data_IF_510020339307
#
_entry.id   IF_510020339307
#
_cell.length_a   1.000
_cell.length_b   1.000
_cell.length_c   1.000
_cell.angle_alpha   90.00
_cell.angle_beta   90.00
_cell.angle_gamma   90.00
#
_symmetry.space_group_name_H-M   'P 1'
#
loop_
_entity.id
_entity.type
_entity.pdbx_description
1 polymer ?
#
# COMPACT_ATOMS: atom_id res chain seq x y z
N UNK A 1 -24.17 18.69 2.21
CA UNK A 1 -23.56 19.38 0.90
C UNK A 1 -21.76 18.38 1.01
N UNK A 2 -21.66 18.39 -0.40
CA UNK A 2 -20.42 17.68 -0.73
C UNK A 2 -19.24 18.25 -0.32
N UNK A 3 -17.85 18.12 0.46
CA UNK A 3 -16.97 18.69 0.16
C UNK A 3 -16.30 18.15 -1.33
N UNK A 4 -16.08 19.81 -1.76
CA UNK A 4 -15.71 19.32 -2.91
C UNK A 4 -14.75 20.37 -3.05
N UNK A 5 -13.78 21.01 -2.41
CA UNK A 5 -12.83 22.37 -2.42
C UNK A 5 -12.04 21.97 -4.20
N UNK A 6 -12.40 23.44 -4.77
CA UNK A 6 -11.47 23.74 -5.90
C UNK A 6 -10.04 24.11 -5.35
N UNK A 7 -9.62 24.52 -6.72
CA UNK A 7 -7.60 24.94 -6.44
C UNK A 7 -7.64 25.90 -5.78
N UNK A 8 -8.58 26.60 -5.00
CA UNK A 8 -8.45 27.79 -4.46
C UNK A 8 -7.76 27.49 -3.01
N UNK A 9 -8.04 26.33 -2.74
CA UNK A 9 -7.57 26.00 -1.20
C UNK A 9 -5.87 26.04 -1.14
N UNK A 10 -5.39 25.84 -2.34
CA UNK A 10 -3.61 25.75 -2.74
C UNK A 10 -3.43 27.61 -2.45
N UNK A 11 -4.38 27.94 -2.16
CA UNK A 11 -3.52 30.06 -1.68
C UNK A 11 -3.81 29.78 -0.41
N UNK A 12 -4.51 29.02 0.61
CA UNK A 12 -4.32 29.11 1.97
C UNK A 12 -3.12 28.51 2.41
N UNK A 13 -1.97 28.19 1.40
CA UNK A 13 -1.42 27.18 2.21
C UNK A 13 0.08 27.15 1.32
N UNK A 14 0.64 28.62 0.85
CA UNK A 14 1.37 28.82 -0.17
C UNK A 14 2.60 28.46 -0.17
N UNK A 15 3.19 28.05 1.29
CA UNK A 15 4.11 27.02 1.33
C UNK A 15 4.26 25.85 0.60
N UNK A 16 3.37 25.58 0.55
CA UNK A 16 3.02 23.82 -0.07
C UNK A 16 3.33 23.58 -2.04
N UNK A 17 4.37 23.55 -2.38
CA UNK A 17 4.47 24.04 -3.94
C UNK A 17 4.85 22.23 -4.55
N UNK A 18 4.12 22.59 -6.22
CA UNK A 18 4.70 21.52 -6.87
C UNK A 18 5.89 21.69 -7.48
N UNK A 19 7.10 20.43 -6.86
CA UNK A 19 8.62 20.86 -7.56
C UNK A 19 8.41 19.90 -8.91
N UNK A 20 7.73 19.77 -9.42
CA UNK A 20 7.14 19.04 -10.96
C UNK A 20 6.15 18.42 -10.80
N UNK A 21 5.79 18.07 -12.05
CA UNK A 21 4.01 17.69 -12.19
C UNK A 21 4.15 16.84 -13.86
N UNK A 22 3.42 15.84 -13.69
CA UNK A 22 3.49 15.39 -15.00
C UNK A 22 1.90 14.89 -15.26
N UNK A 23 1.28 14.78 -16.79
CA UNK A 23 0.10 14.21 -16.74
C UNK A 23 0.59 12.73 -18.26
N UNK A 24 -0.05 11.89 -16.89
CA UNK A 24 0.19 10.48 -18.08
C UNK A 24 -1.24 10.62 -19.22
N UNK A 25 -1.30 9.91 -20.21
CA UNK A 25 -2.35 10.04 -21.11
C UNK A 25 -3.26 8.64 -20.76
N UNK A 26 -2.97 8.48 -19.44
CA UNK A 26 -4.00 7.11 -19.23
C UNK A 26 -4.35 6.89 -17.17
N UNK A 27 -5.16 6.26 -17.27
CA UNK A 27 -5.77 6.06 -15.70
C UNK A 27 -4.45 5.67 -14.79
N UNK A 28 -4.19 6.11 -13.82
CA UNK A 28 -3.67 5.41 -12.82
C UNK A 28 -4.28 4.85 -11.86
N UNK A 29 -4.59 3.40 -11.41
CA UNK A 29 -5.10 2.46 -10.42
C UNK A 29 -4.31 1.80 -9.68
N UNK A 30 -3.66 1.90 -9.47
CA UNK A 30 -2.25 1.50 -8.70
C UNK A 30 -1.14 2.35 -8.26
N UNK A 31 -0.55 1.87 -6.73
CA UNK A 31 0.33 2.89 -5.90
C UNK A 31 1.07 2.58 -6.37
N UNK A 32 2.29 3.63 -6.63
CA UNK A 32 3.55 3.73 -7.23
C UNK A 32 5.01 3.16 -6.02
N UNK A 33 5.54 3.30 -6.59
CA UNK A 33 7.00 2.77 -5.22
C UNK A 33 8.31 3.66 -5.86
N UNK A 34 8.90 4.27 -4.62
CA UNK A 34 10.00 4.83 -4.43
C UNK A 34 11.29 3.89 -3.90
N UNK A 35 12.37 4.06 -4.13
CA UNK A 35 13.71 3.92 -3.75
C UNK A 35 14.95 4.61 -4.07
N UNK A 36 15.80 5.37 -3.47
CA UNK A 36 16.04 6.37 -3.42
C UNK A 36 15.83 7.44 -4.68
N UNK A 37 16.43 7.70 -5.52
CA UNK A 37 16.14 8.75 -6.60
C UNK A 37 15.33 8.35 -7.70
N UNK A 38 14.61 6.69 -7.93
CA UNK A 38 14.07 6.14 -8.90
C UNK A 38 12.83 6.10 -8.18
N UNK A 39 11.77 6.38 -8.91
CA UNK A 39 10.26 6.67 -8.59
C UNK A 39 9.86 5.47 -9.81
N UNK A 40 8.74 4.67 -9.30
CA UNK A 40 8.63 3.70 -10.72
C UNK A 40 6.58 3.84 -10.53
N UNK A 41 5.45 4.01 -11.48
CA UNK A 41 4.48 3.83 -11.65
C UNK A 41 4.20 2.78 -12.33
N UNK A 42 2.87 2.53 -12.51
CA UNK A 42 2.39 1.54 -13.22
C UNK A 42 0.99 2.20 -14.19
N UNK A 43 0.55 2.49 -15.06
CA UNK A 43 -0.83 2.54 -16.11
C UNK A 43 -1.69 1.65 -16.06
N UNK A 44 -2.96 2.15 -16.65
CA UNK A 44 -4.43 1.12 -17.15
C UNK A 44 -4.06 0.32 -18.55
N UNK A 45 -2.35 1.71 -19.33
CA UNK A 45 -2.67 1.13 -20.67
C UNK A 45 -1.00 -0.18 -20.68
N UNK A 46 -1.11 -0.71 -19.46
CA UNK A 46 -0.38 -1.90 -19.37
C UNK A 46 1.51 -1.25 -19.41
N UNK A 47 1.96 -0.10 -19.30
CA UNK A 47 3.00 0.55 -18.95
C UNK A 47 3.48 0.95 -17.70
N UNK A 48 4.70 0.48 -18.10
CA UNK A 48 5.62 0.73 -17.18
C UNK A 48 6.41 2.09 -16.43
N UNK A 49 6.93 2.86 -15.56
CA UNK A 49 6.97 4.07 -15.92
C UNK A 49 7.89 4.46 -14.88
N UNK A 50 9.33 4.87 -15.22
CA UNK A 50 10.85 5.26 -13.85
C UNK A 50 11.04 5.88 -14.59
N UNK A 51 10.82 6.82 -12.66
CA UNK A 51 11.16 8.58 -13.34
C UNK A 51 12.35 8.68 -12.08
N UNK A 52 12.85 10.07 -12.28
CA UNK A 52 14.03 10.12 -11.92
C UNK A 52 13.30 11.08 -10.31
N UNK A 53 13.34 11.11 -9.15
CA UNK A 53 12.82 11.59 -8.26
C UNK A 53 12.70 13.00 -7.73
N UNK A 54 14.08 13.61 -8.44
CA UNK A 54 14.05 14.92 -8.29
C UNK A 54 13.55 16.51 -9.19
N UNK A 55 13.24 15.41 -10.43
CA UNK A 55 12.83 16.35 -11.62
C UNK A 55 11.94 15.96 -12.30
N UNK A 56 11.52 14.72 -11.68
CA UNK A 56 10.34 13.72 -12.61
C UNK A 56 10.77 13.54 -14.29
N UNK A 57 11.61 13.51 -14.27
CA UNK A 57 11.99 12.92 -15.71
C UNK A 57 11.40 11.27 -15.82
N UNK A 58 11.29 11.15 -17.07
CA UNK A 58 11.33 9.80 -17.44
C UNK A 58 12.90 8.95 -17.33
N UNK A 59 13.53 8.14 -16.83
CA UNK A 59 14.21 7.39 -16.88
C UNK A 59 14.56 6.15 -18.26
N UNK A 60 13.64 5.30 -18.06
CA UNK A 60 13.20 4.08 -19.00
C UNK A 60 11.33 4.12 -18.81
N UNK A 61 10.83 3.48 -19.47
CA UNK A 61 9.66 2.89 -19.95
C UNK A 61 9.16 1.37 -20.64
N UNK A 62 8.79 0.79 -20.51
CA UNK A 62 8.74 -0.81 -20.55
C UNK A 62 6.92 -1.02 -20.45
N UNK A 63 6.84 -1.81 -21.91
CA UNK A 63 4.73 -1.94 -21.62
C UNK A 63 4.80 -3.37 -21.82
N UNK A 64 3.50 -4.01 -20.77
CA UNK A 64 3.47 -5.05 -20.97
C UNK A 64 2.22 -5.63 -21.92
N UNK A 65 1.71 -7.06 -22.01
CA UNK A 65 0.59 -7.19 -22.93
C UNK A 65 -0.60 -6.87 -22.38
N UNK A 66 -0.95 -6.14 -21.49
CA UNK A 66 -2.54 -5.69 -20.84
C UNK A 66 -2.20 -4.82 -19.67
N UNK A 67 -2.98 -4.50 -18.76
CA UNK A 67 -3.17 -3.33 -18.06
C UNK A 67 -2.33 -4.23 -16.83
N UNK A 68 -2.16 -3.01 -16.17
CA UNK A 68 -1.47 -3.00 -14.63
C UNK A 68 -2.02 -2.67 -13.57
N UNK A 69 -2.59 -3.07 -12.50
CA UNK A 69 -3.12 -2.80 -11.34
C UNK A 69 -2.65 -2.62 -9.93
N UNK A 70 -1.35 -3.54 -10.62
CA UNK A 70 -0.37 -3.85 -8.90
C UNK A 70 0.43 -2.86 -8.98
N UNK A 71 0.83 -2.40 -7.38
CA UNK A 71 2.09 -1.27 -7.44
C UNK A 71 4.07 -2.50 -7.38
N UNK A 72 4.67 -1.42 -8.22
CA UNK A 72 5.37 -2.42 -8.68
C UNK A 72 6.36 -2.52 -7.23
N UNK A 73 7.49 -3.37 -7.34
CA UNK A 73 8.36 -3.48 -6.50
C UNK A 73 9.80 -3.46 -6.52
N UNK A 74 10.17 -2.41 -6.27
CA UNK A 74 11.86 -1.84 -6.71
C UNK A 74 13.02 -2.92 -5.84
N UNK A 75 13.91 -3.48 -6.36
CA UNK A 75 15.07 -3.81 -5.39
C UNK A 75 16.00 -3.59 -6.11
N UNK A 76 17.68 -3.41 -5.28
CA UNK A 76 18.96 -2.45 -5.93
C UNK A 76 19.18 -2.96 -7.52
N UNK A 77 18.59 -3.90 -7.86
CA UNK A 77 18.82 -4.50 -9.39
C UNK A 77 17.76 -4.27 -10.42
N UNK A 78 16.44 -4.90 -9.71
CA UNK A 78 15.42 -4.89 -10.65
C UNK A 78 14.13 -4.27 -9.95
N UNK A 79 13.15 -4.50 -10.85
CA UNK A 79 12.15 -3.70 -10.53
C UNK A 79 11.07 -5.01 -11.03
N UNK A 80 10.21 -5.29 -9.92
CA UNK A 80 9.35 -6.96 -10.38
C UNK A 80 7.61 -5.79 -10.80
N UNK A 81 6.93 -6.04 -11.34
CA UNK A 81 5.98 -6.01 -12.23
C UNK A 81 5.16 -7.12 -12.25
N UNK A 82 4.01 -6.90 -11.84
CA UNK A 82 2.63 -8.25 -12.33
C UNK A 82 1.80 -7.34 -13.05
N UNK A 83 1.66 -8.20 -13.96
CA UNK A 83 0.66 -7.87 -15.35
C UNK A 83 -0.76 -8.70 -15.36
N UNK A 84 -1.98 -8.03 -16.15
CA UNK A 84 -3.39 -8.66 -16.32
C UNK A 84 -2.81 -9.79 -17.38
N UNK A 85 -2.14 -9.53 -17.99
CA UNK A 85 -1.18 -10.62 -19.42
C UNK A 85 -0.93 -12.25 -18.57
N UNK A 86 -1.04 -11.95 -17.09
CA UNK A 86 -0.49 -13.23 -16.26
C UNK A 86 0.65 -13.81 -16.52
N UNK A 87 1.31 -12.44 -16.66
CA UNK A 87 2.90 -12.47 -16.06
C UNK A 87 3.64 -11.78 -15.21
N UNK A 88 4.27 -12.29 -14.32
CA UNK A 88 5.25 -11.60 -13.70
C UNK A 88 6.66 -10.94 -13.71
N UNK A 89 7.23 -10.28 -14.06
CA UNK A 89 7.98 -9.54 -15.14
C UNK A 89 9.48 -9.08 -13.73
N UNK A 90 10.40 -9.48 -14.13
CA UNK A 90 11.71 -8.80 -13.22
C UNK A 90 12.19 -8.08 -14.79
N UNK A 91 12.31 -6.70 -14.22
CA UNK A 91 12.84 -5.36 -15.35
C UNK A 91 14.26 -5.17 -14.70
N UNK A 92 14.98 -5.04 -15.41
CA UNK A 92 16.40 -3.90 -15.16
C UNK A 92 15.96 -2.74 -14.58
N UNK A 93 16.30 -2.52 -13.16
CA UNK A 93 16.15 -1.12 -12.77
C UNK A 93 16.91 0.21 -13.48
N UNK A 94 17.69 -0.06 -14.14
CA UNK A 94 18.66 1.07 -15.12
C UNK A 94 18.03 1.30 -16.39
N UNK A 95 17.73 -0.22 -16.74
CA UNK A 95 17.20 0.28 -18.47
C UNK A 95 15.56 0.02 -18.76
N UNK A 96 15.66 -0.66 -17.83
CA UNK A 96 13.77 -1.02 -17.90
C UNK A 96 13.43 -2.55 -18.67
N UNK A 97 15.01 -3.37 -18.98
CA UNK A 97 14.92 -4.38 -19.95
C UNK A 97 14.18 -5.79 -18.86
N UNK A 98 13.87 -6.10 -19.76
CA UNK A 98 13.38 -7.35 -19.62
C UNK A 98 14.37 -8.74 -19.13
N UNK A 99 14.69 -9.10 -17.52
CA UNK A 99 15.39 -9.93 -17.51
C UNK A 99 14.97 -11.41 -17.18
N UNK A 100 13.89 -11.43 -16.77
CA UNK A 100 13.50 -12.95 -16.72
C UNK A 100 12.01 -12.08 -16.78
N UNK A 101 11.09 -13.61 -17.05
CA UNK A 101 9.56 -13.16 -16.76
C UNK A 101 9.19 -14.82 -16.45
N UNK A 102 7.81 -14.83 -15.71
CA UNK A 102 7.30 -16.15 -15.43
C UNK A 102 5.67 -15.82 -15.64
N UNK A 103 5.14 -16.83 -16.35
CA UNK A 103 3.37 -16.94 -16.76
C UNK A 103 3.41 -17.68 -15.36
N UNK A 104 1.62 -17.24 -15.00
CA UNK A 104 1.09 -17.99 -13.49
C UNK A 104 -0.74 -17.95 -14.69
N UNK A 105 -0.14 -18.04 -15.36
CA UNK A 105 -1.76 -18.48 -16.85
C UNK A 105 -2.90 -17.63 -16.27
N UNK A 106 -2.79 -16.52 -15.43
CA UNK A 106 -3.87 -15.86 -14.83
C UNK A 106 -3.57 -14.58 -14.50
N UNK A 107 -4.72 -13.27 -14.94
CA UNK A 107 -3.96 -12.19 -14.72
C UNK A 107 -4.03 -12.09 -13.10
N UNK A 108 -2.60 -11.16 -13.02
CA UNK A 108 -2.34 -10.81 -11.74
C UNK A 108 -2.87 -9.57 -11.54
N UNK A 109 -3.70 -9.01 -10.28
CA UNK A 109 -3.38 -7.85 -9.70
C UNK A 109 -2.73 -7.70 -8.36
N UNK A 110 -2.23 -8.21 -7.87
CA UNK A 110 -1.59 -8.56 -6.85
C UNK A 110 -0.66 -7.92 -7.11
N UNK A 111 0.47 -7.10 -5.50
CA UNK A 111 1.49 -6.44 -5.43
C UNK A 111 2.03 -7.79 -5.47
N UNK A 112 3.60 -7.19 -5.94
CA UNK A 112 4.73 -8.22 -5.32
C UNK A 112 5.08 -8.11 -3.97
N UNK A 113 5.95 -8.70 -3.82
CA UNK A 113 6.80 -8.57 -2.57
C UNK A 113 8.07 -9.32 -2.52
N UNK A 114 9.19 -8.77 -2.28
CA UNK A 114 10.33 -9.29 -2.54
C UNK A 114 11.35 -9.31 -0.97
N UNK A 115 11.15 -10.34 -0.77
CA UNK A 115 12.62 -10.66 1.03
C UNK A 115 13.23 -11.36 0.50
N UNK A 116 14.30 -11.85 0.83
CA UNK A 116 15.85 -12.51 1.22
C UNK A 116 16.29 -13.08 -0.13
N UNK A 117 15.87 -12.53 -1.26
CA UNK A 117 16.21 -13.38 -2.74
C UNK A 117 15.09 -13.69 -3.45
N UNK A 118 13.99 -13.49 -2.71
CA UNK A 118 12.68 -14.60 -3.27
C UNK A 118 11.67 -13.76 -3.28
N UNK A 119 10.73 -13.67 -4.59
CA UNK A 119 9.37 -13.29 -5.27
C UNK A 119 8.18 -13.98 -4.59
N UNK A 120 7.54 -12.89 -3.67
CA UNK A 120 6.26 -13.73 -3.35
C UNK A 120 4.75 -12.83 -3.70
N UNK A 121 4.41 -13.40 -4.25
CA UNK A 121 2.85 -12.85 -5.46
C UNK A 121 1.72 -13.94 -5.34
N UNK A 122 0.43 -13.09 -5.14
CA UNK A 122 -0.42 -13.91 -5.58
C UNK A 122 -0.77 -13.65 -6.93
N UNK A 123 -2.08 -14.63 -7.35
CA UNK A 123 -2.68 -14.47 -8.56
C UNK A 123 -4.51 -14.38 -8.27
N UNK A 124 -4.89 -13.94 -9.46
CA UNK A 124 -6.42 -14.24 -9.70
C UNK A 124 -7.54 -15.68 -9.20
N UNK A 125 -6.64 -16.87 -9.35
CA UNK A 125 -6.42 -18.33 -9.23
C UNK A 125 -6.77 -18.41 -8.42
N UNK A 126 -6.59 -17.31 -6.84
CA UNK A 126 -6.21 -18.05 -5.21
C UNK A 126 -5.27 -19.15 -5.46
N UNK A 127 -4.32 -18.60 -6.33
CA UNK A 127 -3.00 -19.52 -5.63
C UNK A 127 -2.16 -18.56 -5.69
N UNK A 128 -1.17 -18.65 -4.32
CA UNK A 128 0.52 -17.82 -4.12
C UNK A 128 1.37 -18.38 -4.30
N UNK A 129 2.04 -17.51 -5.34
CA UNK A 129 3.54 -18.28 -5.31
C UNK A 129 5.03 -17.61 -4.70
N UNK A 130 5.74 -18.16 -4.84
CA UNK A 130 7.00 -18.15 -4.54
C UNK A 130 8.00 -18.45 -5.50
N UNK A 131 8.71 -17.31 -6.25
CA UNK A 131 10.25 -17.57 -7.00
C UNK A 131 11.17 -16.99 -6.82
N UNK A 132 12.42 -17.40 -7.24
CA UNK A 132 13.52 -17.10 -7.26
C UNK A 132 13.84 -15.75 -7.76
N UNK A 133 14.26 -14.52 -7.02
CA UNK A 133 14.56 -13.42 -7.67
C UNK A 133 15.37 -13.27 -8.81
N UNK A 134 16.63 -14.00 -8.44
CA UNK A 134 17.54 -14.35 -9.63
C UNK A 134 17.24 -14.60 -11.00
N UNK A 135 16.46 -15.69 -11.14
CA UNK A 135 15.84 -16.23 -12.66
C UNK A 135 14.48 -16.48 -12.43
N UNK A 136 13.30 -16.22 -11.64
CA UNK A 136 12.20 -16.42 -11.80
C UNK A 136 11.62 -17.66 -11.64
N UNK A 137 12.74 -18.54 -11.43
CA UNK A 137 12.53 -20.21 -11.34
C UNK A 137 11.30 -20.77 -10.09
N UNK A 138 10.43 -20.92 -10.18
CA UNK A 138 9.38 -21.40 -8.81
C UNK A 138 9.84 -22.74 -7.60
N UNK A 139 9.92 -21.86 -6.91
CA UNK A 139 10.16 -22.49 -5.53
C UNK A 139 8.79 -23.43 -4.82
N UNK A 140 7.67 -22.85 -4.80
CA UNK A 140 6.77 -23.30 -4.62
C UNK A 140 5.27 -22.81 -4.77
N UNK A 141 3.89 -23.51 -4.67
CA UNK A 141 3.01 -22.94 -4.74
C UNK A 141 2.12 -23.20 -3.58
N UNK A 142 1.22 -22.57 -2.95
CA UNK A 142 0.17 -22.27 -2.06
C UNK A 142 -0.96 -22.63 -2.93
N UNK A 143 -1.81 -23.86 -3.29
CA UNK A 143 -3.29 -23.67 -3.78
C UNK A 143 -4.28 -23.77 -3.13
N UNK A 144 -5.47 -23.59 -3.76
CA UNK A 144 -6.67 -24.01 -2.49
C UNK A 144 -7.27 -22.63 -1.76
N UNK A 145 -6.42 -21.43 -1.77
CA UNK A 145 -7.06 -20.29 -1.13
C UNK A 145 -8.23 -19.56 -1.50
N UNK A 146 -9.15 -19.50 -0.58
CA UNK A 146 -10.31 -18.92 -1.10
C UNK A 146 -10.39 -17.33 -1.42
N UNK A 147 -11.08 -17.57 -2.46
CA UNK A 147 -10.79 -15.98 -2.92
C UNK A 147 -9.97 -15.89 -4.18
N UNK A 148 -9.50 -14.48 -4.73
CA UNK A 148 -8.07 -14.04 -5.48
C UNK A 148 -7.68 -13.21 -4.53
N UNK A 149 -6.02 -12.65 -4.61
CA UNK A 149 -5.79 -12.18 -3.75
C UNK A 149 -5.32 -10.64 -4.66
N UNK A 150 -4.94 -9.48 -4.17
CA UNK A 150 -4.98 -8.56 -4.60
C UNK A 150 -4.14 -7.73 -4.19
N UNK A 151 -4.15 -7.50 -2.45
CA UNK A 151 -2.97 -6.80 -2.15
C UNK A 151 -1.07 -7.25 -2.01
N UNK A 152 -0.60 -6.52 -1.69
CA UNK A 152 0.92 -6.92 -1.51
C UNK A 152 0.71 -7.71 -0.12
N UNK A 153 1.46 -8.93 -0.05
CA UNK A 153 1.69 -9.80 1.72
C UNK A 153 2.56 -9.04 2.32
N UNK A 154 2.71 -9.27 3.78
CA UNK A 154 3.68 -9.10 4.42
C UNK A 154 4.06 -10.26 5.03
N UNK A 155 5.85 -9.89 5.62
CA UNK A 155 6.17 -11.24 5.83
C UNK A 155 6.74 -10.99 6.87
N UNK A 156 7.40 -12.37 7.70
CA UNK A 156 8.10 -12.43 8.86
C UNK A 156 9.31 -12.99 8.54
N UNK A 157 10.08 -13.53 9.62
CA UNK A 157 10.78 -14.79 9.36
C UNK A 157 11.04 -15.77 8.76
N UNK A 158 9.66 -16.10 9.29
CA UNK A 158 9.11 -17.64 8.67
C UNK A 158 7.77 -17.72 8.22
N UNK A 159 7.11 -16.56 8.03
CA UNK A 159 5.75 -17.08 7.39
C UNK A 159 5.45 -15.78 6.44
N UNK A 160 4.33 -15.69 5.39
CA UNK A 160 3.94 -15.06 4.74
C UNK A 160 2.43 -14.61 4.95
N UNK A 161 2.05 -13.19 5.21
CA UNK A 161 0.50 -13.19 5.58
C UNK A 161 0.05 -12.33 4.63
N UNK A 162 -0.99 -12.94 3.84
CA UNK A 162 -2.00 -12.23 3.06
C UNK A 162 -3.72 -11.98 3.30
N UNK A 163 -4.33 -11.47 2.58
CA UNK A 163 -5.58 -10.99 2.82
C UNK A 163 -6.33 -11.89 1.13
N UNK A 164 -7.93 -12.15 1.06
CA UNK A 164 -8.24 -12.42 0.16
C UNK A 164 -9.30 -12.10 -0.33
N UNK A 165 -10.12 -11.72 -0.95
CA UNK A 165 -11.71 -11.95 -1.56
C UNK A 165 -12.26 -12.43 -1.09
N UNK A 166 -12.25 -13.59 -0.43
CA UNK A 166 -13.10 -14.90 0.00
C UNK A 166 -13.40 -14.73 1.42
N UNK A 167 -13.07 -13.67 1.88
CA UNK A 167 -13.46 -12.77 3.23
C UNK A 167 -11.95 -13.86 4.29
N UNK A 168 -10.93 -14.28 3.67
CA UNK A 168 -9.53 -14.92 4.54
C UNK A 168 -8.65 -14.42 4.80
N UNK A 169 -7.67 -14.47 5.38
CA UNK A 169 -6.58 -14.18 5.83
C UNK A 169 -6.04 -15.47 6.23
N UNK A 170 -4.57 -15.03 5.49
CA UNK A 170 -3.97 -16.73 5.88
C UNK A 170 -2.11 -15.89 6.30
N UNK A 171 -2.01 -17.32 7.41
CA UNK A 171 -0.17 -17.11 7.55
C UNK A 171 -0.08 -18.45 6.41
N UNK A 172 1.00 -18.20 5.37
CA UNK A 172 1.73 -19.37 4.60
C UNK A 172 3.58 -19.50 5.46
N UNK A 173 3.69 -20.68 5.40
CA UNK A 173 5.29 -21.09 5.74
C UNK A 173 5.76 -20.77 4.76
N UNK A 174 7.18 -20.17 4.44
CA UNK A 174 8.17 -19.33 3.76
C UNK A 174 8.72 -20.34 2.78
N UNK A 175 9.23 -21.68 3.62
CA UNK A 175 9.53 -22.83 3.39
C UNK A 175 9.21 -23.65 2.57
N UNK A 176 7.75 -23.87 2.60
CA UNK A 176 7.42 -25.24 2.15
C UNK A 176 5.93 -24.68 1.05
N UNK A 177 5.77 -23.46 1.57
CA UNK A 177 4.41 -22.68 1.02
C UNK A 177 2.97 -23.74 1.37
N UNK A 178 3.05 -24.26 2.47
CA UNK A 178 2.06 -24.60 2.86
C UNK A 178 1.02 -23.82 4.20
N UNK A 179 0.04 -23.63 4.32
CA UNK A 179 -1.06 -22.79 5.19
C UNK A 179 -0.46 -23.12 6.28
N UNK A 180 -0.36 -22.22 7.66
CA UNK A 180 0.02 -22.35 8.92
C UNK A 180 -1.20 -22.09 9.86
N UNK A 181 -1.89 -21.30 9.63
CA UNK A 181 -3.20 -21.10 9.78
C UNK A 181 -4.30 -20.03 9.23
N UNK A 182 -5.39 -19.84 9.47
CA UNK A 182 -6.27 -19.02 8.47
C UNK A 182 -7.11 -18.37 9.33
N UNK A 183 -7.69 -17.56 9.08
CA UNK A 183 -8.88 -16.80 9.52
C UNK A 183 -10.23 -16.60 9.07
N UNK A 184 -11.08 -16.86 9.37
CA UNK A 184 -12.28 -16.04 8.50
C UNK A 184 -12.64 -15.24 9.28
N UNK A 185 -13.56 -13.89 8.57
CA UNK A 185 -14.03 -12.71 8.78
C UNK A 185 -16.07 -13.15 9.25
N UNK A 186 -15.99 -14.49 8.74
CA UNK A 186 -17.55 -14.36 8.41
C UNK A 186 -18.40 -13.72 8.10
N UNK A 187 -18.19 -12.68 7.65
CA UNK A 187 -19.09 -11.52 6.74
C UNK A 187 -18.71 -11.43 5.51
N UNK A 188 -18.89 -12.57 5.03
CA UNK A 188 -18.90 -12.80 3.02
C UNK A 188 -17.77 -11.64 2.50
N UNK A 189 -18.50 -11.50 1.33
CA UNK A 189 -17.21 -10.92 0.36
C UNK A 189 -16.71 -9.52 0.16
N UNK A 190 -17.84 -8.61 0.26
CA UNK A 190 -17.55 -7.04 0.93
C UNK A 190 -16.88 -7.02 1.86
N UNK A 191 -16.90 -7.70 2.70
CA UNK A 191 -15.94 -7.67 4.10
C UNK A 191 -14.46 -8.21 4.22
N UNK A 192 -14.14 -8.31 3.24
CA UNK A 192 -12.53 -9.43 2.71
C UNK A 192 -11.30 -8.66 3.64
N UNK A 193 -10.55 -8.84 3.67
CA UNK A 193 -9.03 -7.99 4.13
C UNK A 193 -8.31 -8.16 2.75
N UNK A 194 -8.80 -8.48 1.50
CA UNK A 194 -8.41 -8.15 0.52
C UNK A 194 -7.54 -7.22 -0.14
N UNK A 195 -7.91 -6.21 0.02
CA UNK A 195 -7.51 -4.48 -0.57
C UNK A 195 -6.74 -3.85 0.26
N UNK A 196 -6.73 -4.14 2.05
CA UNK A 196 -5.47 -3.72 2.30
C UNK A 196 -4.03 -4.53 2.88
N UNK A 197 -3.09 -3.76 2.54
CA UNK A 197 -1.79 -4.50 2.92
C UNK A 197 -1.12 -5.22 4.50
N UNK A 198 -1.51 -6.03 4.73
CA UNK A 198 -0.95 -6.75 5.95
C UNK A 198 -0.05 -5.99 6.40
N UNK A 199 0.22 -5.44 7.92
CA UNK A 199 1.63 -5.27 8.14
C UNK A 199 2.26 -6.28 9.02
N UNK A 200 3.56 -6.44 9.35
CA UNK A 200 4.08 -7.25 10.31
C UNK A 200 5.13 -5.99 11.29
N UNK A 201 4.82 -6.16 12.73
CA UNK A 201 5.26 -4.91 13.43
C UNK A 201 6.56 -5.53 14.78
N UNK A 202 7.31 -4.82 14.77
CA UNK A 202 7.97 -5.21 15.83
C UNK A 202 8.22 -4.62 17.15
N UNK A 203 7.77 -5.51 18.52
CA UNK A 203 7.03 -4.55 19.61
C UNK A 203 7.72 -5.05 20.44
N UNK A 204 8.41 -4.32 21.91
CA UNK A 204 8.89 -4.84 23.32
C UNK A 204 7.61 -4.93 24.23
N UNK A 205 7.76 -6.51 24.87
CA UNK A 205 6.69 -6.45 25.81
C UNK A 205 7.53 -7.17 26.60
N UNK A 206 7.86 -6.69 28.19
CA UNK A 206 8.21 -6.78 29.01
C UNK A 206 10.26 -7.42 29.24
N UNK A 207 10.36 -6.38 28.25
CA UNK A 207 12.06 -6.18 27.66
C UNK A 207 12.38 -7.35 26.67
N UNK A 208 11.49 -8.17 25.99
CA UNK A 208 11.29 -8.97 25.07
C UNK A 208 10.93 -8.62 24.06
N UNK A 209 11.83 -8.65 22.98
CA UNK A 209 11.56 -8.60 21.32
C UNK A 209 10.05 -9.69 20.73
N UNK A 210 8.75 -9.01 20.47
CA UNK A 210 7.54 -9.79 20.21
C UNK A 210 7.12 -9.27 18.39
N UNK A 211 6.30 -9.99 18.06
CA UNK A 211 5.86 -9.41 16.96
C UNK A 211 4.36 -9.42 16.74
N UNK A 212 3.81 -8.51 15.56
CA UNK A 212 2.35 -8.84 15.91
C UNK A 212 1.88 -8.55 13.85
N UNK A 213 0.53 -9.18 13.70
CA UNK A 213 0.54 -9.08 12.46
C UNK A 213 -1.16 -8.02 12.12
N UNK A 214 -0.71 -6.96 11.84
CA UNK A 214 -1.94 -6.10 11.49
C UNK A 214 -2.96 -6.12 9.85
N UNK A 215 -4.01 -6.42 10.24
CA UNK A 215 -4.58 -6.20 8.91
C UNK A 215 -5.81 -5.34 9.23
N UNK A 216 -6.02 -4.99 8.35
CA UNK A 216 -8.04 -4.04 8.29
C UNK A 216 -8.47 -4.34 7.14
N UNK A 217 -9.85 -4.57 7.78
CA UNK A 217 -10.66 -5.57 6.66
C UNK A 217 -11.79 -4.47 6.17
N UNK A 218 -12.51 -4.68 5.14
CA UNK A 218 -14.00 -3.84 4.66
C UNK A 218 -14.94 -4.06 5.90
N UNK A 219 -15.19 -5.01 6.51
CA UNK A 219 -16.01 -5.33 7.79
C UNK A 219 -15.83 -3.74 8.98
N UNK A 220 -14.43 -3.25 8.86
CA UNK A 220 -14.19 -2.15 9.88
C UNK A 220 -13.22 -1.82 10.67
N UNK A 221 -13.11 -3.72 11.13
CA UNK A 221 -12.53 -4.23 12.14
C UNK A 221 -10.76 -3.51 11.67
N UNK A 222 -9.50 -3.37 12.46
CA UNK A 222 -8.21 -3.33 12.42
C UNK A 222 -8.17 -4.83 13.50
N UNK A 223 -7.54 -5.76 12.84
CA UNK A 223 -7.26 -6.80 13.51
C UNK A 223 -5.37 -7.47 13.76
N UNK A 224 -5.30 -7.52 14.97
CA UNK A 224 -3.69 -8.06 15.13
C UNK A 224 -3.67 -9.35 15.68
N UNK A 225 -2.76 -9.91 15.25
CA UNK A 225 -2.55 -11.54 15.27
C UNK A 225 -0.86 -12.16 15.83
N UNK A 226 -1.07 -12.85 16.96
CA UNK A 226 0.03 -13.42 17.11
C UNK A 226 0.48 -13.94 15.55
N UNK A 227 1.83 -13.86 14.93
CA UNK A 227 2.25 -14.07 13.97
C UNK A 227 2.48 -16.06 13.83
N UNK A 228 2.90 -16.52 15.12
CA UNK A 228 2.49 -18.47 15.08
C UNK A 228 1.64 -18.67 14.54
N UNK A 229 0.51 -18.50 15.71
CA UNK A 229 -0.74 -18.76 16.09
C UNK A 229 -2.30 -18.51 15.29
N UNK A 230 -1.74 -17.35 15.03
CA UNK A 230 -3.05 -16.68 14.46
C UNK A 230 -4.18 -16.00 15.19
N UNK A 231 -3.74 -16.35 16.47
CA UNK A 231 -4.80 -16.14 17.80
C UNK A 231 -4.55 -14.32 18.13
N UNK A 232 -6.36 -13.66 18.64
CA UNK A 232 -6.46 -12.67 18.33
C UNK A 232 -5.14 -11.81 19.68
N UNK A 233 -4.17 -10.93 19.36
CA UNK A 233 -4.04 -10.01 20.51
C UNK A 233 -5.09 -8.82 20.59
N UNK A 234 -5.61 -8.26 19.74
CA UNK A 234 -6.68 -7.30 20.00
C UNK A 234 -7.65 -7.25 18.61
N UNK A 235 -8.80 -6.93 18.62
CA UNK A 235 -9.45 -5.99 17.52
C UNK A 235 -9.83 -4.87 17.68
N UNK A 236 -10.10 -3.65 16.87
CA UNK A 236 -10.77 -2.70 17.22
C UNK A 236 -11.60 -2.00 15.32
N UNK A 237 -12.98 -1.77 16.25
CA UNK A 237 -13.87 -1.08 14.84
C UNK A 237 -13.78 0.14 15.17
N UNK A 238 -13.34 0.86 16.30
CA UNK A 238 -13.03 2.62 16.53
C UNK A 238 -13.26 3.54 15.38
N UNK A 239 -12.04 2.93 14.84
CA UNK A 239 -11.94 4.06 13.77
C UNK A 239 -12.80 3.78 12.45
N UNK A 240 -13.43 2.48 12.51
CA UNK A 240 -14.71 2.63 11.17
C UNK A 240 -13.77 2.76 9.69
N UNK A 241 -12.63 2.00 10.24
CA UNK A 241 -12.03 2.12 8.86
C UNK A 241 -11.88 1.06 7.83
N UNK A 242 -11.56 1.05 6.85
CA UNK A 242 -11.97 -0.06 5.62
C UNK A 242 -10.89 -0.36 4.75
N UNK A 243 -10.00 0.77 4.18
CA UNK A 243 -8.84 0.18 3.35
C UNK A 243 -7.68 0.80 3.45
N UNK A 244 -7.53 2.10 4.33
CA UNK A 244 -6.52 2.81 4.54
C UNK A 244 -5.98 2.78 5.93
N UNK A 245 -4.72 2.54 6.10
CA UNK A 245 -3.66 2.15 7.29
C UNK A 245 -2.51 3.15 6.86
N UNK A 246 -2.17 3.89 8.38
CA UNK A 246 -0.57 4.13 8.09
C UNK A 246 -0.30 4.21 9.24
N UNK A 247 1.28 4.45 9.43
CA UNK A 247 1.76 4.04 10.82
C UNK A 247 2.93 4.93 10.85
N UNK A 248 3.39 5.53 12.37
CA UNK A 248 4.53 6.19 12.38
C UNK A 248 5.60 5.82 11.98
N UNK A 249 6.93 6.02 11.99
CA UNK A 249 8.51 5.54 11.16
C UNK A 249 8.61 4.70 12.24
N UNK A 250 8.28 5.16 13.84
CA UNK A 250 8.75 4.04 14.60
C UNK A 250 8.01 3.11 14.62
N UNK A 251 7.32 2.96 13.92
CA UNK A 251 6.09 1.75 14.13
C UNK A 251 5.19 1.87 15.34
N UNK A 252 5.09 2.41 16.39
CA UNK A 252 4.31 2.31 17.28
C UNK A 252 3.11 3.06 17.45
N UNK A 253 2.63 4.11 16.91
CA UNK A 253 1.50 4.53 16.25
C UNK A 253 0.80 4.10 15.45
N UNK A 254 -0.05 3.73 15.29
CA UNK A 254 -1.01 3.21 13.69
C UNK A 254 -2.04 4.43 13.37
N UNK A 255 -2.08 5.23 12.24
CA UNK A 255 -3.29 5.40 11.70
C UNK A 255 -4.57 5.04 10.74
N UNK A 256 -5.85 5.08 11.01
CA UNK A 256 -7.10 5.00 10.45
C UNK A 256 -7.55 5.70 9.75
N UNK A 257 -7.82 5.96 8.92
CA UNK A 257 -8.76 6.61 7.61
C UNK A 257 -10.25 6.29 8.34
N UNK A 258 -10.94 6.78 8.89
CA UNK A 258 -12.23 6.21 9.15
C UNK A 258 -13.48 6.74 7.80
N UNK A 259 -14.32 6.10 7.98
CA UNK A 259 -15.39 6.23 6.59
C UNK A 259 -16.33 6.98 7.58
N UNK A 260 -16.22 7.90 8.51
CA UNK A 260 -16.78 9.06 8.95
C UNK A 260 -16.87 10.29 9.13
N UNK A 261 -15.61 10.29 7.96
CA UNK A 261 -14.77 11.23 7.63
C UNK A 261 -13.66 11.68 8.98
N UNK A 262 -13.66 10.81 9.71
CA UNK A 262 -12.34 10.59 10.82
C UNK A 262 -11.00 10.21 10.63
N UNK A 263 -9.94 10.64 11.60
CA UNK A 263 -8.89 10.14 11.59
C UNK A 263 -8.80 9.68 12.86
N UNK A 264 -8.24 7.98 13.02
CA UNK A 264 -7.90 7.69 14.42
C UNK A 264 -6.38 7.34 14.39
N UNK A 265 -5.81 7.88 15.43
CA UNK A 265 -4.38 7.17 15.59
C UNK A 265 -4.52 6.69 17.42
N UNK A 266 -3.73 5.60 17.41
CA UNK A 266 -3.81 4.17 18.13
C UNK A 266 -2.63 4.20 18.49
N UNK A 267 -1.86 4.03 19.82
CA UNK A 267 -0.32 3.59 20.08
C UNK A 267 -1.21 1.70 20.00
N UNK A 268 0.04 1.07 19.76
CA UNK A 268 0.07 -0.37 19.59
C UNK A 268 1.28 -0.98 19.45
N UNK A 269 2.09 0.10 20.50
CA UNK A 269 3.48 -0.09 20.84
C UNK A 269 3.89 -1.42 21.53
N UNK A 270 2.85 -1.73 22.61
CA UNK A 270 2.68 -3.06 23.60
C UNK A 270 2.03 -3.89 22.92
N UNK A 271 1.50 -4.14 21.57
CA UNK A 271 0.75 -5.31 21.34
C UNK A 271 -0.43 -5.73 21.83
N UNK A 272 -1.25 -4.14 21.79
CA UNK A 272 -2.65 -3.71 22.59
C UNK A 272 -2.79 -2.58 21.90
N UNK A 273 -4.14 -2.27 21.65
CA UNK A 273 -4.68 -1.23 20.90
C UNK A 273 -5.01 0.11 22.13
N UNK A 274 -4.22 1.36 22.24
CA UNK A 274 -5.32 2.33 23.16
C UNK A 274 -5.14 3.50 22.25
N UNK A 275 -6.50 3.91 22.44
CA UNK A 275 -6.65 5.08 21.31
C UNK A 275 -6.47 6.26 21.41
N UNK A 276 -5.27 7.28 20.75
CA UNK A 276 -4.75 8.62 21.14
C UNK A 276 -5.46 9.93 21.22
N UNK A 277 -5.99 9.71 20.14
CA UNK A 277 -7.19 10.45 19.48
C UNK A 277 -8.15 10.15 18.40
N UNK A 278 -8.90 11.00 18.08
CA UNK A 278 -9.50 11.03 16.50
C UNK A 278 -10.40 12.35 16.35
N UNK A 279 -10.00 12.88 15.31
CA UNK A 279 -10.31 14.24 14.40
C UNK A 279 -11.27 14.32 13.37
N UNK A 280 -12.12 14.61 13.23
CA UNK A 280 -12.73 15.03 12.22
C UNK A 280 -11.96 15.70 11.29
N UNK A 281 -12.25 15.38 9.86
CA UNK A 281 -11.84 15.52 8.79
C UNK A 281 -12.73 16.05 7.51
N UNK A 282 -12.25 17.36 7.00
CA UNK A 282 -13.45 17.81 6.13
C UNK A 282 -13.00 16.84 4.51
N UNK A 283 -13.41 15.51 4.72
CA UNK A 283 -13.09 14.60 3.22
C UNK A 283 -14.80 14.12 3.29
N UNK A 284 -14.85 13.45 2.49
CA UNK A 284 -15.94 12.08 1.98
C UNK A 284 -15.46 11.19 2.38
N UNK A 285 -16.33 10.04 2.50
CA UNK A 285 -15.76 8.72 2.62
C UNK A 285 -15.26 7.91 1.11
N UNK A 286 -13.91 7.43 1.36
CA UNK A 286 -13.54 6.83 -0.40
C UNK A 286 -13.46 5.43 -0.02
N UNK A 287 -13.45 4.94 -1.08
CA UNK A 287 -13.34 3.03 -1.05
C UNK A 287 -12.28 2.85 -1.89
N UNK A 288 -10.84 3.48 -2.14
CA UNK A 288 -9.83 3.50 -2.54
C UNK A 288 -8.94 2.79 -1.80
N UNK A 289 -7.95 1.90 -1.62
CA UNK A 289 -7.52 1.40 -0.88
C UNK A 289 -5.91 2.66 -1.18
N UNK A 290 -5.75 3.50 -0.76
CA UNK A 290 -4.07 4.05 -0.84
C UNK A 290 -3.48 4.11 0.41
N UNK A 291 -2.31 3.65 0.72
CA UNK A 291 -1.87 3.26 2.17
C UNK A 291 -1.48 4.99 2.15
N UNK A 292 -1.49 5.31 3.54
CA UNK A 292 -1.04 6.88 4.15
C UNK A 292 0.18 6.42 4.41
N UNK A 293 1.17 7.99 3.59
CA UNK A 293 2.67 7.79 4.19
C UNK A 293 2.41 8.85 5.63
N UNK A 294 3.76 8.78 6.30
CA UNK A 294 3.68 9.78 7.68
C UNK A 294 5.20 9.94 7.38
N UNK A 295 5.30 11.05 8.51
CA UNK A 295 6.45 11.47 9.42
C UNK A 295 6.44 11.82 10.41
N UNK A 296 7.44 11.92 11.42
CA UNK A 296 7.44 12.06 12.90
C UNK A 296 6.09 12.85 12.87
N UNK A 297 6.20 14.34 12.32
CA UNK A 297 4.73 15.57 12.65
C UNK A 297 4.05 15.21 12.07
N UNK A 298 3.84 14.77 10.55
CA UNK A 298 1.95 14.60 9.82
C UNK A 298 2.10 13.03 9.16
N UNK A 299 0.77 13.04 9.32
CA UNK A 299 -0.06 11.64 8.48
C UNK A 299 -0.73 12.66 7.47
N UNK A 300 0.10 11.66 5.92
CA UNK A 300 -0.65 12.36 4.57
C UNK A 300 -1.84 11.54 4.67
N UNK A 301 -2.72 12.35 4.48
CA UNK A 301 -4.45 11.85 4.00
C UNK A 301 -4.53 11.94 3.26
N UNK A 302 -4.94 10.88 1.72
CA UNK A 302 -5.57 11.15 0.27
C UNK A 302 -6.96 10.86 0.22
N UNK A 303 -7.49 12.09 -0.56
CA UNK A 303 -9.18 11.86 -0.51
C UNK A 303 -9.29 11.21 -1.90
N UNK A 304 -10.73 11.48 -2.28
CA UNK A 304 -11.44 10.75 -2.97
C UNK A 304 -11.39 12.13 -4.51
N UNK A 305 -11.46 13.37 -4.33
CA UNK A 305 -11.40 14.28 -4.85
C UNK A 305 -10.03 15.30 -5.15
N UNK A 306 -8.86 14.28 -5.09
CA UNK A 306 -7.69 15.14 -5.63
C UNK A 306 -7.27 16.17 -4.26
N UNK A 307 -7.57 15.81 -3.28
CA UNK A 307 -6.91 16.68 -2.43
C UNK A 307 -6.23 15.95 -1.24
N UNK A 308 -4.84 16.32 -1.06
CA UNK A 308 -3.54 15.62 -0.07
C UNK A 308 -4.18 16.69 1.55
N UNK A 309 -4.17 16.39 2.57
CA UNK A 309 -4.26 16.86 3.81
C UNK A 309 -3.23 15.95 4.67
N UNK A 310 -2.62 16.85 5.16
CA UNK A 310 -1.46 16.83 5.96
C UNK A 310 -2.36 17.27 7.52
N UNK A 311 -2.08 16.52 8.00
CA UNK A 311 -2.27 16.03 9.54
C UNK A 311 -1.10 15.69 10.67
N UNK A 312 -1.63 16.87 11.61
CA UNK A 312 -0.59 16.67 12.83
C UNK A 312 -0.30 15.49 13.53
N UNK A 313 0.49 15.12 13.93
CA UNK A 313 0.30 13.57 14.74
C UNK A 313 0.30 13.28 15.72
N UNK A 314 0.02 14.63 16.96
CA UNK A 314 -0.31 15.06 18.17
C UNK A 314 -1.95 15.26 17.83
N UNK A 315 -2.37 15.32 16.33
CA UNK A 315 -4.01 15.46 16.18
C UNK A 315 -4.90 16.75 16.51
N UNK A 316 -3.68 17.64 16.63
CA UNK A 316 -3.82 19.55 16.86
C UNK A 316 -4.53 19.33 15.56
N UNK A 317 -4.53 18.79 14.68
CA UNK A 317 -5.43 19.19 13.41
C UNK A 317 -4.62 19.14 11.94
N UNK A 318 -5.55 20.00 11.43
CA UNK A 318 -4.71 19.55 9.39
C UNK A 318 -3.58 21.04 9.63
N UNK A 319 -2.50 20.28 9.08
CA UNK A 319 -1.27 21.12 9.10
C UNK A 319 -1.37 22.07 7.67
N UNK A 320 -1.61 21.61 6.87
CA UNK A 320 -1.77 22.11 5.56
C UNK A 320 -2.86 20.89 4.29
N UNK A 321 -3.12 21.69 3.42
CA UNK A 321 -3.70 20.86 2.30
C UNK A 321 -3.46 21.43 1.30
N UNK A 322 -3.88 20.40 -0.16
CA UNK A 322 -3.13 20.57 -1.25
C UNK A 322 -4.02 20.28 -2.54
N UNK A 323 -5.02 20.32 -2.96
CA UNK A 323 -5.35 20.10 -4.65
C UNK A 323 -4.82 19.61 -5.63
N UNK A 324 -4.23 18.70 -5.97
CA UNK A 324 -3.65 18.13 -7.04
C UNK A 324 -4.73 17.88 -7.96
N UNK A 325 -5.86 17.32 -8.27
CA UNK A 325 -6.97 16.75 -9.21
C UNK A 325 -7.91 17.28 -9.09
N UNK A 326 -9.18 16.71 -10.19
CA UNK A 326 -10.59 16.75 -9.06
C UNK A 326 -10.68 14.87 -9.09
N UNK A 327 -9.54 14.06 -9.20
CA UNK A 327 -9.52 12.26 -9.35
C UNK A 327 -9.16 11.99 -7.83
N UNK A 328 -9.09 10.83 -7.46
CA UNK A 328 -9.22 10.48 -6.11
C UNK A 328 -7.31 10.08 -6.31
N UNK A 329 -6.66 10.44 -5.39
CA UNK A 329 -5.59 10.16 -5.22
C UNK A 329 -5.53 8.14 -4.74
N UNK A 330 -4.24 7.69 -5.70
CA UNK A 330 -4.27 6.23 -5.94
C UNK A 330 -3.04 6.02 -5.23
N UNK A 331 -2.36 7.21 -4.91
CA UNK A 331 -0.63 6.74 -4.03
C UNK A 331 -0.02 8.00 -3.73
N UNK A 332 0.63 7.66 -2.33
CA UNK A 332 1.72 8.71 -1.82
C UNK A 332 2.85 8.23 -1.96
N UNK A 333 3.91 8.93 -1.88
CA UNK A 333 4.96 8.23 -1.51
C UNK A 333 5.97 9.48 -0.47
N UNK A 334 6.25 9.27 0.25
CA UNK A 334 7.53 10.42 0.99
C UNK A 334 8.70 10.41 0.28
N UNK A 335 9.00 11.53 -0.63
CA UNK A 335 10.32 10.84 -0.62
C UNK A 335 11.31 11.79 -0.05
N UNK A 336 11.19 12.09 1.10
CA UNK A 336 12.19 12.65 2.23
C UNK A 336 12.21 14.57 1.98
N UNK A 337 12.81 15.21 3.02
CA UNK A 337 13.32 16.23 2.56
C UNK A 337 12.20 17.21 2.79
N UNK A 338 11.19 16.90 2.90
CA UNK A 338 10.03 17.60 3.03
C UNK A 338 9.33 17.54 1.40
N UNK A 339 9.31 16.42 0.78
CA UNK A 339 8.87 16.28 -0.61
C UNK A 339 8.01 14.84 -0.23
N UNK A 340 6.72 15.24 -1.32
CA UNK A 340 5.82 14.18 -0.88
C UNK A 340 5.71 13.92 -2.44
N UNK A 341 5.35 12.39 -3.11
CA UNK A 341 4.99 11.94 -4.56
C UNK A 341 3.66 11.53 -4.61
N UNK A 342 2.78 12.23 -5.27
CA UNK A 342 1.19 12.40 -5.14
C UNK A 342 0.89 11.56 -6.57
N UNK A 343 -0.15 10.63 -6.70
CA UNK A 343 -0.59 9.99 -7.78
C UNK A 343 -1.75 10.24 -8.15
N UNK A 344 -2.84 10.26 -8.67
CA UNK A 344 -4.11 10.78 -8.78
C UNK A 344 -5.09 9.68 -9.89
N UNK A 345 -5.90 9.14 -9.80
CA UNK A 345 -6.61 8.28 -10.76
C UNK A 345 -6.38 9.09 -12.54
N UNK A 346 -6.84 10.00 -12.66
CA UNK A 346 -7.10 11.09 -13.60
C UNK A 346 -5.31 10.65 -14.33
N UNK A 347 -4.18 10.09 -14.10
CA UNK A 347 -2.98 10.33 -14.61
C UNK A 347 -2.21 11.26 -14.33
N UNK A 348 -2.33 12.42 -12.95
CA UNK A 348 -1.71 12.92 -12.38
C UNK A 348 -0.42 12.35 -11.74
N UNK A 349 0.68 13.01 -11.72
CA UNK A 349 1.71 12.80 -11.01
C UNK A 349 2.28 14.03 -10.57
N UNK A 350 2.62 14.07 -9.49
CA UNK A 350 3.46 15.47 -8.92
C UNK A 350 4.00 15.24 -7.83
N UNK A 351 5.35 16.03 -7.59
CA UNK A 351 6.07 16.62 -6.25
C UNK A 351 5.65 17.40 -5.46
N UNK A 352 5.28 16.85 -4.60
CA UNK A 352 4.92 18.31 -3.75
C UNK A 352 6.33 18.63 -2.48
N UNK A 353 6.52 19.78 -2.57
CA UNK A 353 7.59 20.39 -1.72
C UNK A 353 6.61 20.76 -0.28
N UNK A 354 6.85 20.64 0.55
CA UNK A 354 6.16 21.13 1.83
C UNK A 354 7.52 21.78 3.07
N UNK A 355 6.93 22.43 4.39
CA UNK A 355 7.66 23.08 5.16
C UNK A 355 7.97 21.70 6.24
N UNK A 356 8.97 21.98 6.39
CA UNK A 356 9.37 20.57 7.71
C UNK A 356 8.96 21.52 8.91
#
# INVERSE_FOLDING_TARGET
TYYRPDFTINDEYPSVRESWKLKDVTDIASQGSIDGDLYVYTNTAGVVHALNVADGKTLWTYTTGNKIFSAPFITPRLVIISSCDGFIYALDRKQGTVCWKYNMDYPIVACPLVSEGTVYIGSSNGKFYSLKLADGTLNWTCDGLHGYIESRPAIDKERVYIGTWGAMFYAIDRKSGKSVWEFDTKRGRYFSPGACWPVVLRYTRQGKPNEQVIVLSSDYFVRSFHPGTGEFFWASDEAKGRESLGFSPDGKTMYVKGIKNNITAADISHGTYTSLWNTSMPYESNFIPTRMETTEQLVFIPTEFGVLHAVRTDGSGIAWSHKISHSAITSLKNAGKGKIIVMTMDGTVTCLEYPL
#
